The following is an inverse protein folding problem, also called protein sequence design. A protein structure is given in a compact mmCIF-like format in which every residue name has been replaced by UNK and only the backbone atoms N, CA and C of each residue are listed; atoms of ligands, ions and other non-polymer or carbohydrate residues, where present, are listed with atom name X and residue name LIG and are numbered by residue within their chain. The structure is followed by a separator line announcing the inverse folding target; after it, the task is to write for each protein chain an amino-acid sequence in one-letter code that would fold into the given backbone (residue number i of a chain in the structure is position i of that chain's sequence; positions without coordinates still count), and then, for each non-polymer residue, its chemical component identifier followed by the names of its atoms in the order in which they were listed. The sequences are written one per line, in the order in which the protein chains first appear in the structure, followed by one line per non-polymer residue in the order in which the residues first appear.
data_IF_959832682270
#
_entry.id   IF_959832682270
#
_cell.length_a   1.000
_cell.length_b   1.000
_cell.length_c   1.000
_cell.angle_alpha   90.00
_cell.angle_beta   90.00
_cell.angle_gamma   90.00
#
_symmetry.space_group_name_H-M   'P 1'
#
loop_
_entity.id
_entity.type
_entity.pdbx_description
1 polymer ?
#
# COMPACT_ATOMS: atom_id res chain seq x y z
N UNK A 1 -2.39 -13.98 18.50
CA UNK A 1 -3.25 -13.37 18.68
C UNK A 1 -4.82 -14.40 18.87
N UNK A 2 -5.30 -14.86 17.56
CA UNK A 2 -6.21 -15.96 18.64
C UNK A 2 -6.42 -16.48 19.21
N UNK A 3 -5.52 -17.48 19.22
CA UNK A 3 -5.39 -18.21 20.38
C UNK A 3 -5.13 -17.91 22.03
N UNK A 4 -4.36 -16.18 22.23
CA UNK A 4 -4.61 -15.70 23.01
C UNK A 4 -5.99 -15.17 23.49
N UNK A 5 -6.93 -14.47 22.67
CA UNK A 5 -8.22 -14.44 22.66
C UNK A 5 -9.14 -15.23 23.27
N UNK A 6 -8.94 -16.53 22.65
CA UNK A 6 -9.16 -17.66 22.64
C UNK A 6 -9.20 -18.53 24.08
N UNK A 7 -7.83 -18.34 24.96
CA UNK A 7 -7.53 -18.89 25.95
C UNK A 7 -8.24 -17.86 26.86
N UNK A 8 -7.90 -16.61 27.15
CA UNK A 8 -9.01 -15.93 28.17
C UNK A 8 -10.04 -16.10 27.89
N UNK A 9 -11.06 -16.05 26.67
CA UNK A 9 -12.38 -16.52 26.40
C UNK A 9 -12.82 -17.53 26.98
N UNK A 10 -12.05 -19.28 26.27
CA UNK A 10 -12.65 -20.48 26.41
C UNK A 10 -11.92 -20.90 28.22
N UNK A 11 -10.95 -20.69 28.52
CA UNK A 11 -10.46 -20.87 29.65
C UNK A 11 -10.36 -20.07 30.31
N UNK A 12 -9.89 -18.62 30.58
CA UNK A 12 -9.63 -17.65 32.24
C UNK A 12 -10.69 -16.98 32.45
N UNK A 13 -11.25 -16.59 31.46
CA UNK A 13 -13.04 -16.39 31.98
C UNK A 13 -13.84 -16.98 32.92
N UNK A 14 -14.04 -18.26 32.57
CA UNK A 14 -14.74 -19.44 33.18
C UNK A 14 -14.32 -19.56 34.50
N UNK A 15 -12.79 -19.63 34.41
CA UNK A 15 -12.62 -19.57 35.89
C UNK A 15 -12.58 -18.95 36.76
N UNK A 16 -12.26 -17.67 36.70
CA UNK A 16 -12.72 -16.27 37.55
C UNK A 16 -14.22 -16.61 37.95
N UNK A 17 -15.06 -16.62 36.43
CA UNK A 17 -16.68 -16.27 37.09
C UNK A 17 -17.93 -17.64 36.93
N UNK A 18 -17.31 -18.92 37.21
CA UNK A 18 -18.29 -19.88 36.53
C UNK A 18 -19.43 -20.06 36.53
N UNK A 19 -20.16 -19.03 37.76
CA UNK A 19 -21.49 -19.50 37.70
C UNK A 19 -22.46 -18.28 37.06
N UNK A 20 -22.11 -17.38 36.96
CA UNK A 20 -22.58 -16.12 35.96
C UNK A 20 -22.18 -16.58 34.57
N UNK A 21 -21.65 -17.03 33.96
CA UNK A 21 -20.81 -17.44 32.81
C UNK A 21 -21.74 -18.58 32.15
N UNK A 22 -21.82 -19.63 33.03
CA UNK A 22 -22.43 -20.87 32.33
C UNK A 22 -23.91 -20.46 32.32
N UNK A 23 -24.69 -19.58 33.43
CA UNK A 23 -26.11 -19.32 32.31
C UNK A 23 -26.47 -18.18 31.57
N UNK A 24 -25.30 -17.51 30.81
CA UNK A 24 -25.04 -16.30 30.14
C UNK A 24 -24.72 -16.55 28.69
N UNK A 25 -26.23 -16.92 28.07
CA UNK A 25 -26.79 -16.98 26.47
C UNK A 25 -25.81 -16.33 25.87
N UNK A 26 -25.23 -14.62 25.75
CA UNK A 26 -24.10 -14.28 24.89
C UNK A 26 -22.61 -14.54 25.47
N UNK A 27 -22.23 -15.09 26.10
CA UNK A 27 -21.45 -15.99 26.32
C UNK A 27 -21.56 -17.17 25.50
N UNK A 28 -22.08 -17.78 25.91
CA UNK A 28 -22.65 -19.11 25.09
C UNK A 28 -22.17 -18.85 23.63
N UNK A 29 -23.38 -17.83 22.94
CA UNK A 29 -22.90 -17.74 21.92
C UNK A 29 -21.45 -17.14 21.09
N UNK A 30 -20.62 -16.56 22.12
CA UNK A 30 -19.33 -16.05 21.58
C UNK A 30 -18.72 -17.09 21.50
N UNK A 31 -18.62 -18.20 22.82
CA UNK A 31 -18.15 -19.75 23.02
C UNK A 31 -17.93 -20.05 21.59
N UNK A 32 -19.27 -20.59 21.13
CA UNK A 32 -19.56 -21.22 19.91
C UNK A 32 -18.83 -21.00 18.84
N UNK A 33 -19.05 -19.48 18.56
CA UNK A 33 -18.08 -18.41 17.38
C UNK A 33 -16.55 -18.76 17.88
N UNK A 34 -15.87 -18.43 19.10
CA UNK A 34 -14.70 -18.75 19.24
C UNK A 34 -14.17 -19.91 19.12
N UNK A 35 -15.12 -21.05 19.31
CA UNK A 35 -14.58 -22.66 18.58
C UNK A 35 -14.56 -22.88 17.84
N UNK A 36 -15.53 -22.32 16.15
CA UNK A 36 -16.00 -22.98 14.92
C UNK A 36 -14.26 -22.42 14.38
N UNK A 37 -13.90 -23.76 13.69
CA UNK A 37 -13.12 -24.04 12.96
C UNK A 37 -13.19 -22.42 11.41
N UNK A 38 -14.64 -22.31 11.13
CA UNK A 38 -14.76 -20.86 9.97
C UNK A 38 -14.44 -20.37 10.35
N UNK A 39 -14.77 -19.95 12.26
CA UNK A 39 -14.31 -18.20 12.34
C UNK A 39 -12.71 -17.94 12.57
N UNK A 40 -12.26 -19.21 12.93
CA UNK A 40 -10.84 -19.20 12.89
C UNK A 40 -10.14 -18.92 11.50
N UNK A 41 -10.49 -19.70 10.37
CA UNK A 41 -10.22 -19.37 9.00
C UNK A 41 -10.74 -17.66 9.17
N UNK A 42 -11.85 -17.27 8.83
CA UNK A 42 -12.31 -15.96 8.91
C UNK A 42 -11.29 -14.71 9.41
N UNK A 43 -10.91 -15.16 11.09
CA UNK A 43 -9.76 -13.77 11.81
C UNK A 43 -8.51 -14.23 10.92
N UNK A 44 -7.97 -15.35 10.34
CA UNK A 44 -6.58 -15.55 9.89
C UNK A 44 -6.80 -14.81 8.44
N UNK A 45 -7.95 -14.65 7.77
CA UNK A 45 -8.00 -13.91 6.70
C UNK A 45 -7.83 -12.19 6.91
N UNK A 46 -8.62 -11.79 7.68
CA UNK A 46 -8.28 -10.42 8.11
C UNK A 46 -7.06 -10.01 8.69
N UNK A 47 -6.39 -11.20 9.67
CA UNK A 47 -5.15 -10.79 10.14
C UNK A 47 -4.01 -10.93 8.54
N UNK A 48 -4.28 -11.72 7.46
CA UNK A 48 -3.48 -11.85 6.28
C UNK A 48 -4.05 -10.32 5.74
N UNK A 49 -5.01 -9.46 5.62
CA UNK A 49 -5.80 -8.54 5.02
C UNK A 49 -4.52 -7.87 5.40
N UNK A 50 -4.54 -7.74 7.08
CA UNK A 50 -3.74 -6.70 7.76
C UNK A 50 -2.09 -6.17 7.48
N UNK A 51 -1.46 -7.45 7.39
CA UNK A 51 -0.53 -7.91 7.03
C UNK A 51 0.42 -7.48 5.79
N UNK A 52 -0.40 -8.01 5.09
CA UNK A 52 -0.02 -8.41 3.38
C UNK A 52 -0.79 -7.42 2.67
N UNK A 53 -1.99 -6.92 2.51
CA UNK A 53 -2.46 -5.34 1.88
C UNK A 53 -2.34 -4.09 2.53
N UNK A 54 -2.05 -3.81 3.73
CA UNK A 54 -2.73 -2.56 4.05
C UNK A 54 -1.05 -1.95 4.99
N UNK A 55 -0.16 -3.13 5.60
CA UNK A 55 1.00 -2.38 6.58
C UNK A 55 2.11 -2.05 5.99
N UNK A 56 2.21 -2.23 4.61
CA UNK A 56 3.35 -1.75 3.68
C UNK A 56 3.09 0.16 3.63
N UNK A 57 1.35 -0.48 3.28
CA UNK A 57 1.21 1.16 2.81
C UNK A 57 0.73 2.22 3.96
N UNK A 58 0.45 1.51 4.71
CA UNK A 58 0.76 1.89 6.30
C UNK A 58 1.46 2.60 6.57
N UNK A 59 2.34 1.74 6.92
CA UNK A 59 4.27 1.98 6.58
C UNK A 59 4.55 3.52 6.30
N UNK A 60 4.36 3.40 4.98
CA UNK A 60 4.34 4.29 4.43
C UNK A 60 4.12 5.53 4.95
N UNK A 61 3.06 5.65 4.77
CA UNK A 61 2.08 6.65 5.33
C UNK A 61 2.09 6.86 6.39
N UNK A 62 2.96 6.29 6.99
CA UNK A 62 2.98 6.77 8.50
C UNK A 62 4.46 7.41 8.80
N UNK A 63 5.54 7.14 7.74
CA UNK A 63 6.61 7.68 8.01
C UNK A 63 6.22 9.73 8.33
N UNK A 64 7.59 10.08 9.02
CA UNK A 64 7.66 11.32 8.88
C UNK A 64 8.44 12.58 8.27
N UNK A 65 8.45 11.60 6.88
CA UNK A 65 9.28 12.29 5.94
C UNK A 65 8.35 12.92 4.56
N UNK A 66 9.16 14.20 3.58
CA UNK A 66 8.09 14.66 3.19
C UNK A 66 8.12 13.59 1.65
N UNK A 67 7.14 12.40 1.46
CA UNK A 67 7.72 11.05 0.34
C UNK A 67 6.45 11.16 -0.76
N UNK A 68 5.93 12.82 -1.08
CA UNK A 68 5.12 12.92 -2.03
C UNK A 68 5.47 12.79 -3.33
N UNK A 69 6.40 12.62 -3.76
CA UNK A 69 6.46 11.78 -5.29
C UNK A 69 6.56 10.54 -4.93
N UNK A 70 6.55 9.60 -4.13
CA UNK A 70 6.08 8.78 -4.02
C UNK A 70 5.03 7.99 -3.87
N UNK A 71 3.86 8.98 -3.21
CA UNK A 71 2.75 9.03 -3.02
C UNK A 71 1.74 8.33 -4.29
N UNK A 72 2.06 8.93 -5.33
CA UNK A 72 1.06 8.19 -5.95
C UNK A 72 1.44 7.00 -6.78
N UNK A 73 3.03 6.48 -6.37
CA UNK A 73 3.10 4.75 -6.93
C UNK A 73 2.50 3.90 -5.76
N UNK A 74 2.73 4.25 -4.90
CA UNK A 74 2.30 3.62 -3.41
C UNK A 74 0.70 3.60 -3.08
N UNK A 75 0.06 4.21 -3.82
CA UNK A 75 -1.62 4.86 -3.72
C UNK A 75 -1.82 3.35 -4.80
N UNK A 76 -1.34 3.45 -6.12
CA UNK A 76 -1.62 2.51 -7.20
C UNK A 76 -0.92 1.51 -6.78
N UNK A 77 0.02 1.00 -6.25
CA UNK A 77 0.45 -0.47 -5.75
C UNK A 77 -0.69 -0.72 -4.63
N UNK A 78 -1.29 -0.01 -3.66
CA UNK A 78 -2.06 -0.69 -3.00
C UNK A 78 -3.53 -0.88 -3.27
N UNK A 79 -3.89 -0.23 -4.43
CA UNK A 79 -5.01 -0.72 -5.26
C UNK A 79 -4.91 -2.04 -6.24
N UNK A 80 -3.58 -1.73 -6.73
CA UNK A 80 -3.31 -3.04 -8.06
C UNK A 80 -3.35 -4.31 -7.06
N UNK A 81 -2.66 -4.49 -5.29
CA UNK A 81 -2.72 -5.48 -4.79
C UNK A 81 -3.73 -6.03 -4.38
N UNK A 82 -4.69 -5.06 -3.78
CA UNK A 82 -6.06 -5.72 -3.50
C UNK A 82 -6.66 -6.05 -4.62
N UNK A 83 -6.66 -5.64 -6.05
CA UNK A 83 -7.30 -6.37 -7.42
C UNK A 83 -6.27 -7.61 -7.56
N UNK A 84 -5.39 -7.94 -7.93
CA UNK A 84 -4.68 -8.52 -7.86
C UNK A 84 -4.58 -10.38 -6.88
N UNK A 85 -5.43 -9.75 -6.04
CA UNK A 85 -5.95 -11.09 -4.68
C UNK A 85 -6.92 -11.57 -5.12
N UNK A 86 -7.68 -11.14 -6.18
CA UNK A 86 -9.19 -11.97 -6.36
C UNK A 86 -9.30 -12.05 -8.15
N UNK A 87 -8.57 -10.99 -8.91
CA UNK A 87 -8.56 -11.11 -10.37
C UNK A 87 -7.35 -11.68 -10.91
N UNK A 88 -7.49 -12.07 -12.03
CA UNK A 88 -6.36 -12.45 -13.39
C UNK A 88 -5.38 -11.80 -13.74
N UNK A 89 -4.04 -11.73 -13.16
CA UNK A 89 -2.77 -10.92 -13.52
C UNK A 89 -2.64 -9.89 -14.68
N UNK A 90 -3.05 -11.08 -15.98
CA UNK A 90 -3.08 -10.19 -17.04
C UNK A 90 -4.04 -9.19 -17.23
N UNK A 91 -4.85 -9.10 -16.43
CA UNK A 91 -6.27 -7.91 -16.65
C UNK A 91 -5.32 -6.74 -15.99
N UNK A 92 -4.79 -7.04 -14.43
CA UNK A 92 -4.17 -5.66 -13.77
C UNK A 92 -2.70 -5.48 -13.64
N UNK A 93 -1.95 -6.54 -13.86
CA UNK A 93 -0.56 -5.91 -13.70
C UNK A 93 0.14 -4.62 -14.21
N UNK A 94 -0.13 -4.28 -15.61
CA UNK A 94 0.07 -3.58 -16.59
C UNK A 94 -0.42 -2.08 -16.30
N UNK A 95 -1.37 -1.97 -15.49
CA UNK A 95 -2.44 -1.11 -15.57
C UNK A 95 -1.83 -0.06 -14.50
N UNK A 96 -1.98 1.24 -14.55
CA UNK A 96 -2.13 2.59 -13.79
C UNK A 96 -2.74 3.56 -13.47
N UNK A 97 -3.13 4.43 -12.37
CA UNK A 97 -3.96 5.37 -12.65
C UNK A 97 -5.37 4.86 -13.01
N UNK A 98 -5.81 5.68 -14.35
CA UNK A 98 -7.02 5.28 -15.17
C UNK A 98 -7.54 4.21 -15.38
N UNK A 99 -6.22 3.23 -15.62
CA UNK A 99 -6.71 2.36 -16.35
C UNK A 99 -6.93 1.56 -15.43
N UNK A 100 -6.14 1.43 -13.81
CA UNK A 100 -7.25 0.31 -12.85
C UNK A 100 -8.48 0.98 -12.92
N UNK A 101 -8.38 2.16 -12.53
CA UNK A 101 -9.85 2.45 -11.97
C UNK A 101 -11.18 1.81 -13.23
N UNK A 102 -10.57 2.24 -14.42
CA UNK A 102 -11.29 1.69 -15.51
C UNK A 102 -11.86 -0.25 -15.63
N UNK A 103 -10.75 -0.66 -14.27
CA UNK A 103 -11.45 -2.50 -14.75
C UNK A 103 -12.75 -2.41 -13.95
N UNK A 104 -13.43 -3.27 -15.01
CA UNK A 104 -14.55 -3.65 -14.37
C UNK A 104 -14.63 -5.06 -13.65
N UNK A 105 -13.99 -4.77 -11.95
CA UNK A 105 -13.62 -6.00 -11.36
C UNK A 105 -14.91 -6.57 -10.65
N UNK A 106 -16.43 -6.19 -10.97
CA UNK A 106 -17.63 -6.85 -10.62
C UNK A 106 -17.89 -8.68 -11.90
N UNK A 107 -17.06 -8.38 -12.97
CA UNK A 107 -17.45 -9.64 -13.97
C UNK A 107 -16.36 -10.81 -13.52
N UNK A 108 -16.97 -11.87 -13.80
CA UNK A 108 -16.81 -12.77 -13.05
C UNK A 108 -15.57 -13.63 -14.52
N UNK A 109 -15.37 -13.67 -15.47
CA UNK A 109 -14.84 -13.11 -16.02
C UNK A 109 -13.00 -13.38 -15.71
N UNK A 110 -12.97 -12.14 -15.24
CA UNK A 110 -11.73 -11.44 -14.76
C UNK A 110 -11.05 -12.42 -13.35
N UNK A 111 -12.43 -13.16 -12.56
CA UNK A 111 -11.84 -13.99 -11.56
C UNK A 111 -10.89 -14.64 -11.22
N UNK A 112 -10.49 -14.92 -10.13
CA UNK A 112 -9.15 -16.19 -10.35
C UNK A 112 -10.05 -17.00 -9.61
N UNK A 113 -9.41 -18.31 -10.03
CA UNK A 113 -10.14 -19.65 -9.15
C UNK A 113 -9.57 -19.42 -8.02
N UNK A 114 -11.06 -19.91 -6.66
CA UNK A 114 -11.54 -20.05 -5.56
C UNK A 114 -10.04 -20.54 -5.30
N UNK A 115 -8.97 -21.59 -5.49
CA UNK A 115 -7.92 -22.26 -5.10
C UNK A 115 -6.72 -21.04 -5.26
N UNK A 116 -6.87 -20.31 -6.24
CA UNK A 116 -5.69 -18.64 -6.51
C UNK A 116 -5.91 -17.81 -5.20
N UNK A 117 -6.88 -17.89 -4.92
CA UNK A 117 -7.09 -16.62 -3.97
C UNK A 117 -6.09 -16.44 -3.05
N UNK A 118 -5.73 -15.24 -3.00
CA UNK A 118 -4.85 -15.06 -1.30
C UNK A 118 -5.75 -14.88 -0.56
N UNK A 119 -5.57 -15.78 0.01
CA UNK A 119 -5.84 -16.21 1.97
C UNK A 119 -5.05 -16.40 2.91
N UNK A 120 -4.14 -15.66 3.31
CA UNK A 120 -3.01 -15.74 4.08
C UNK A 120 -1.92 -15.60 3.44
N UNK A 121 -0.68 -16.13 4.26
CA UNK A 121 0.48 -16.38 4.04
C UNK A 121 0.44 -17.56 3.02
N UNK A 122 0.96 -17.76 2.24
CA UNK A 122 0.70 -19.51 1.09
C UNK A 122 1.68 -19.94 1.83
N UNK A 123 2.46 -20.04 2.91
CA UNK A 123 3.39 -21.05 3.62
C UNK A 123 2.54 -21.27 5.30
N UNK A 124 1.34 -21.00 5.14
CA UNK A 124 0.81 -21.17 6.83
C UNK A 124 -0.10 -22.55 6.93
N UNK A 125 0.70 -23.76 6.93
CA UNK A 125 0.26 -25.43 6.65
C UNK A 125 -1.04 -25.13 7.98
N UNK A 126 -1.28 -23.90 9.13
CA UNK A 126 -1.97 -23.94 9.62
C UNK A 126 -3.22 -23.56 9.13
N UNK A 127 -3.55 -22.72 7.99
CA UNK A 127 -4.60 -22.22 7.44
C UNK A 127 -5.35 -23.36 6.27
N UNK A 128 -4.12 -23.48 5.98
CA UNK A 128 -4.52 -24.93 4.73
C UNK A 128 -5.12 -26.15 5.45
N UNK A 129 -4.89 -26.45 6.36
CA UNK A 129 -5.69 -27.62 8.19
C UNK A 129 -6.64 -27.38 8.41
N UNK A 130 -6.56 -25.69 8.76
CA UNK A 130 -8.56 -25.56 9.02
C UNK A 130 -8.92 -25.14 8.09
N UNK A 131 -9.07 -24.93 6.58
CA UNK A 131 -9.72 -25.14 5.40
C UNK A 131 -10.21 -26.60 5.03
N UNK A 132 -9.07 -27.33 5.32
CA UNK A 132 -9.66 -29.02 4.97
C UNK A 132 -10.40 -29.43 5.96
N UNK A 133 -10.11 -28.94 7.04
CA UNK A 133 -11.67 -29.16 8.23
C UNK A 133 -13.27 -28.87 7.89
N UNK A 134 -12.88 -28.03 6.84
CA UNK A 134 -14.53 -27.51 6.46
C UNK A 134 -15.10 -28.14 6.15
N UNK A 135 -16.24 -28.03 5.65
CA UNK A 135 -17.35 -29.18 4.90
C UNK A 135 -17.34 -28.45 3.26
N UNK A 136 -17.53 -28.97 2.16
CA UNK A 136 -17.83 -28.23 0.99
C UNK A 136 -18.84 -26.68 0.88
N UNK A 137 -19.85 -27.19 1.84
CA UNK A 137 -20.12 -25.72 1.57
C UNK A 137 -19.86 -24.39 2.54
N UNK A 138 -19.45 -24.64 3.58
CA UNK A 138 -18.49 -23.60 4.40
C UNK A 138 -17.60 -23.11 3.64
N UNK A 139 -16.72 -24.26 2.74
CA UNK A 139 -15.33 -23.74 2.01
C UNK A 139 -16.03 -22.41 0.83
N UNK A 140 -17.22 -23.47 0.14
CA UNK A 140 -17.87 -21.88 -0.88
C UNK A 140 -18.52 -21.01 -0.61
N UNK A 141 -19.13 -20.80 0.74
CA UNK A 141 -19.36 -20.08 1.13
C UNK A 141 -18.29 -18.83 1.95
N UNK A 142 -17.03 -19.48 2.46
CA UNK A 142 -16.10 -18.89 2.72
C UNK A 142 -15.63 -18.03 1.73
N UNK A 143 -15.50 -18.72 0.26
CA UNK A 143 -14.33 -18.71 -1.00
C UNK A 143 -15.53 -17.04 -1.72
N UNK A 144 -16.79 -17.03 -1.24
CA UNK A 144 -17.90 -16.51 -2.01
C UNK A 144 -17.87 -14.93 -0.52
N UNK A 145 -17.75 -15.09 0.61
CA UNK A 145 -16.82 -13.90 1.56
C UNK A 145 -16.38 -13.05 1.29
N UNK A 146 -15.34 -14.11 0.93
CA UNK A 146 -13.86 -13.56 0.40
C UNK A 146 -13.87 -12.69 -0.55
N UNK A 147 -14.05 -13.19 -1.68
CA UNK A 147 -14.45 -12.12 -2.84
C UNK A 147 -15.34 -11.32 -2.16
N UNK A 148 -16.21 -11.30 -1.75
CA UNK A 148 -17.08 -9.92 -1.28
C UNK A 148 -16.22 -9.02 -0.50
N UNK A 149 -15.79 -9.08 0.45
CA UNK A 149 -14.79 -8.32 1.06
C UNK A 149 -13.66 -7.87 0.30
N UNK A 150 -13.14 -8.31 -0.39
CA UNK A 150 -12.10 -7.89 -1.65
C UNK A 150 -12.79 -6.90 -2.25
N UNK A 151 -14.17 -7.38 -3.33
CA UNK A 151 -14.91 -6.16 -3.64
C UNK A 151 -15.09 -4.80 -3.25
N UNK A 152 -15.40 -5.34 -1.73
CA UNK A 152 -15.70 -4.23 -0.98
C UNK A 152 -14.79 -3.11 -0.69
N UNK A 153 -13.86 -3.71 -0.52
CA UNK A 153 -12.41 -3.21 -0.01
C UNK A 153 -12.22 -2.41 -1.41
N UNK A 154 -11.56 -2.83 -2.38
CA UNK A 154 -11.37 -2.21 -3.82
C UNK A 154 -12.48 -1.39 -4.76
N UNK A 155 -13.84 -1.36 -3.99
CA UNK A 155 -14.85 -0.01 -4.05
C UNK A 155 -14.29 0.86 -3.16
N UNK A 156 -14.37 0.79 -2.35
CA UNK A 156 -14.35 1.60 -1.08
C UNK A 156 -12.50 2.38 -1.99
N UNK A 157 -11.42 1.89 -1.91
CA UNK A 157 -10.30 2.31 -2.47
C UNK A 157 -10.92 3.04 -4.01
N UNK A 158 -11.46 2.97 -4.73
CA UNK A 158 -11.61 2.89 -5.86
C UNK A 158 -12.81 4.49 -5.86
N UNK A 159 -13.31 4.76 -5.08
CA UNK A 159 -13.90 6.10 -4.42
C UNK A 159 -13.13 7.08 -3.67
N UNK A 160 -11.93 6.36 -3.06
CA UNK A 160 -11.10 7.52 -2.12
C UNK A 160 -10.13 7.84 -2.28
N UNK A 161 -9.14 7.06 -3.45
CA UNK A 161 -7.89 6.82 -3.54
C UNK A 161 -7.98 7.71 -4.82
N UNK A 162 -7.04 9.19 -4.78
CA UNK A 162 -7.13 9.85 -5.86
C UNK A 162 -5.93 9.54 -6.65
N UNK A 163 -6.15 8.56 -7.56
CA UNK A 163 -5.51 8.28 -8.47
C UNK A 163 -6.10 9.09 -10.06
N UNK A 164 -7.25 9.44 -9.73
CA UNK A 164 -7.61 10.58 -10.69
C UNK A 164 -6.57 12.02 -10.60
N UNK A 165 -6.22 12.13 -9.75
CA UNK A 165 -4.84 13.29 -9.68
C UNK A 165 -4.14 13.45 -10.64
N UNK A 166 -4.09 14.27 -11.22
CA UNK A 166 -3.06 14.69 -12.23
C UNK A 166 -1.66 15.77 -11.71
N UNK A 167 -1.90 16.06 -10.24
CA UNK A 167 -0.68 16.69 -9.37
C UNK A 167 -0.21 15.35 -8.92
N UNK A 168 -0.77 14.70 -8.31
CA UNK A 168 -0.09 13.58 -7.87
C UNK A 168 0.55 12.89 -8.48
N UNK A 169 0.29 12.45 -9.71
CA UNK A 169 0.94 11.79 -11.05
C UNK A 169 2.03 12.43 -11.49
N UNK A 170 1.80 14.19 -11.32
CA UNK A 170 2.98 14.78 -12.01
C UNK A 170 3.91 14.99 -11.11
N UNK A 171 3.88 14.90 -10.06
CA UNK A 171 4.86 14.83 -8.47
C UNK A 171 5.47 13.68 -8.69
N UNK A 172 5.87 12.86 -9.14
CA UNK A 172 6.67 11.82 -8.97
C UNK A 172 7.80 12.30 -10.12
N UNK A 173 7.66 13.18 -10.88
CA UNK A 173 9.00 13.56 -11.32
C UNK A 173 9.93 14.02 -10.88
N UNK A 174 9.78 14.56 -8.92
CA UNK A 174 10.56 14.94 -8.12
C UNK A 174 11.32 13.81 -7.64
N UNK A 175 10.82 12.23 -8.16
CA UNK A 175 11.29 11.24 -7.88
C UNK A 175 12.46 10.98 -9.00
N UNK A 176 14.11 10.81 -8.42
CA UNK A 176 15.19 10.44 -9.28
C UNK A 176 14.94 9.52 -10.37
N UNK A 177 14.75 8.42 -10.23
CA UNK A 177 14.21 7.72 -11.16
C UNK A 177 13.16 7.84 -12.51
N UNK A 178 12.17 8.89 -12.04
CA UNK A 178 11.29 9.54 -12.75
C UNK A 178 11.87 10.92 -13.93
N UNK A 179 12.91 11.17 -13.72
CA UNK A 179 13.62 12.56 -13.91
C UNK A 179 14.01 12.62 -15.48
N UNK A 180 14.26 11.46 -15.38
CA UNK A 180 14.76 11.45 -17.21
C UNK A 180 13.54 11.15 -18.06
N UNK A 181 12.47 11.05 -17.47
CA UNK A 181 11.36 10.74 -18.54
C UNK A 181 11.09 11.69 -19.44
N UNK A 182 10.77 11.53 -20.51
CA UNK A 182 10.60 12.35 -21.78
C UNK A 182 9.95 13.68 -21.58
N UNK A 183 8.82 13.59 -20.36
CA UNK A 183 7.39 13.98 -20.36
C UNK A 183 8.12 14.80 -18.77
N UNK A 184 9.10 14.76 -18.14
CA UNK A 184 9.04 15.41 -16.85
C UNK A 184 9.36 17.22 -16.86
N UNK A 185 9.96 17.34 -18.13
CA UNK A 185 9.82 19.00 -18.23
C UNK A 185 8.06 19.71 -18.40
N UNK A 186 7.45 19.20 -18.65
CA UNK A 186 5.87 19.01 -18.67
C UNK A 186 5.11 18.81 -17.50
N UNK A 187 5.46 18.18 -16.64
CA UNK A 187 5.06 17.85 -15.79
C UNK A 187 5.38 18.79 -14.24
N UNK A 188 6.34 19.38 -14.65
CA UNK A 188 7.16 20.14 -13.51
C UNK A 188 6.78 21.68 -13.87
N UNK A 189 6.40 21.91 -15.51
CA UNK A 189 5.72 23.18 -15.29
C UNK A 189 4.02 23.04 -15.27
N UNK A 190 3.69 22.03 -15.21
CA UNK A 190 2.40 22.10 -14.58
C UNK A 190 2.32 21.90 -13.51
N UNK A 191 2.92 21.62 -12.68
CA UNK A 191 3.17 21.64 -11.35
C UNK A 191 3.21 23.15 -10.59
N UNK A 192 4.00 23.35 -11.25
CA UNK A 192 4.29 25.16 -10.99
C UNK A 192 2.96 26.05 -11.52
N UNK A 193 2.30 25.78 -12.26
CA UNK A 193 1.07 26.63 -12.33
C UNK A 193 -0.58 25.73 -11.99
N UNK A 194 -0.07 24.78 -11.52
CA UNK A 194 -1.59 24.00 -10.34
C UNK A 194 -1.49 25.33 -9.32
N UNK A 195 -0.71 25.76 -8.44
CA UNK A 195 -0.76 26.58 -7.12
C UNK A 195 -1.12 27.69 -7.58
N UNK A 196 -2.07 28.72 -7.77
CA UNK A 196 -2.38 29.88 -8.38
C UNK A 196 -1.51 30.99 -7.55
N UNK A 197 -0.84 31.75 -8.06
CA UNK A 197 -0.06 33.16 -6.92
C UNK A 197 1.35 32.32 -6.99
N UNK A 198 1.37 31.48 -6.82
CA UNK A 198 3.24 30.63 -6.48
C UNK A 198 4.27 31.04 -7.40
N UNK A 199 4.06 31.30 -8.44
CA UNK A 199 5.03 31.54 -9.24
C UNK A 199 4.71 32.63 -10.54
N UNK A 200 5.92 33.90 -11.24
CA UNK A 200 5.07 34.22 -12.34
C UNK A 200 5.72 33.79 -13.35
N UNK A 201 5.47 33.62 -14.43
CA UNK A 201 5.66 33.18 -16.15
C UNK A 201 7.16 33.30 -16.31
N UNK A 202 7.64 34.73 -15.60
CA UNK A 202 9.16 34.17 -15.85
C UNK A 202 9.87 33.23 -14.94
N UNK A 203 9.53 33.36 -13.52
CA UNK A 203 10.22 32.08 -12.68
C UNK A 203 9.41 31.07 -13.69
N UNK A 204 8.79 30.96 -14.54
CA UNK A 204 8.41 29.29 -14.67
C UNK A 204 8.87 29.37 -15.93
N UNK A 205 9.56 29.94 -16.49
CA UNK A 205 10.11 29.82 -17.78
C UNK A 205 11.59 29.59 -17.45
N UNK A 206 12.15 29.90 -16.18
CA UNK A 206 13.27 29.96 -15.33
C UNK A 206 13.52 28.28 -14.69
N UNK A 207 12.08 28.26 -14.30
CA UNK A 207 12.31 26.81 -13.52
C UNK A 207 11.98 25.55 -14.68
N UNK A 208 11.53 26.11 -16.05
CA UNK A 208 12.05 25.15 -17.16
C UNK A 208 13.39 24.92 -17.75
N UNK A 209 14.35 26.17 -17.43
CA UNK A 209 15.54 26.07 -18.08
C UNK A 209 16.17 25.24 -16.82
N UNK A 210 16.17 25.50 -15.77
CA UNK A 210 17.28 24.85 -14.32
C UNK A 210 16.70 23.23 -14.68
N UNK A 211 15.44 22.93 -14.84
CA UNK A 211 15.15 21.39 -14.89
C UNK A 211 15.66 20.97 -16.22
N UNK A 212 15.80 21.47 -17.17
CA UNK A 212 16.58 20.99 -18.26
C UNK A 212 18.16 20.75 -17.99
N UNK A 213 18.70 21.53 -17.82
CA UNK A 213 20.10 21.35 -17.04
C UNK A 213 20.10 20.03 -15.67
N UNK A 214 19.57 20.31 -14.89
CA UNK A 214 19.38 19.22 -13.85
C UNK A 214 19.07 17.88 -14.93
N UNK A 215 18.59 18.00 -15.72
CA UNK A 215 18.18 16.72 -16.60
C UNK A 215 19.72 15.97 -16.76
N UNK A 216 20.32 16.80 -17.13
CA UNK A 216 21.54 16.78 -17.80
C UNK A 216 22.79 16.34 -16.85
N UNK A 217 22.07 16.66 -15.46
CA UNK A 217 23.69 16.82 -14.32
C UNK A 217 23.63 15.22 -13.89
N UNK A 218 25.36 14.73 -13.78
CA UNK A 218 24.86 13.48 -12.86
C UNK A 218 24.88 13.66 -11.11
N UNK A 219 24.09 13.05 -10.84
CA UNK A 219 23.62 13.53 -9.56
C UNK A 219 23.92 12.39 -8.54
N UNK A 220 24.59 12.49 -7.79
CA UNK A 220 25.22 11.13 -6.63
C UNK A 220 24.21 10.27 -6.41
N UNK A 221 24.12 9.63 -6.31
CA UNK A 221 23.19 8.13 -5.81
C UNK A 221 23.25 8.45 -4.19
N UNK A 222 23.87 8.98 -3.15
CA UNK A 222 24.00 9.31 -1.86
C UNK A 222 23.03 10.51 -1.75
N UNK A 223 22.76 11.30 -2.32
CA UNK A 223 21.98 11.92 -2.52
C UNK A 223 19.75 12.09 -2.36
N UNK A 224 20.14 10.20 -2.70
CA UNK A 224 18.50 9.80 -2.75
C UNK A 224 18.05 8.63 -2.35
N UNK A 225 19.34 7.75 -2.16
CA UNK A 225 19.70 6.39 -1.70
C UNK A 225 19.92 6.86 -0.07
N UNK A 226 19.24 5.86 0.59
CA UNK A 226 20.21 6.07 1.83
C UNK A 226 20.56 4.62 2.38
N UNK A 227 19.67 3.47 1.88
CA UNK A 227 20.52 2.65 2.07
C UNK A 227 19.78 1.21 0.81
N UNK A 228 20.27 0.41 0.14
CA UNK A 228 19.54 -0.67 -0.53
C UNK A 228 19.67 -1.87 -0.23
N UNK A 229 18.98 -2.39 0.28
CA UNK A 229 19.08 -3.76 0.39
C UNK A 229 18.29 -4.89 -0.32
N UNK A 230 18.84 -6.51 -0.22
CA UNK A 230 18.10 -7.50 -1.22
C UNK A 230 17.25 -7.96 -0.02
N UNK A 231 15.60 -8.08 -0.16
CA UNK A 231 14.88 -8.21 0.46
C UNK A 231 14.80 -10.12 0.96
N UNK A 232 14.27 -10.69 1.24
CA UNK A 232 14.17 -12.30 1.16
C UNK A 232 13.76 -13.04 0.22
N UNK A 233 12.84 -12.15 -0.95
CA UNK A 233 12.44 -12.51 -2.19
C UNK A 233 13.81 -12.74 -3.03
N UNK A 234 14.84 -11.41 -3.24
CA UNK A 234 15.94 -11.69 -4.19
C UNK A 234 15.50 -9.93 -4.39
N UNK A 235 14.54 -9.76 -4.14
CA UNK A 235 13.98 -7.96 -4.89
C UNK A 235 15.25 -6.81 -4.18
N UNK A 236 15.74 -5.96 -4.78
CA UNK A 236 16.41 -4.22 -4.42
C UNK A 236 15.68 -3.67 -4.14
N UNK A 237 15.61 -3.71 -2.94
CA UNK A 237 15.28 -2.25 -1.92
C UNK A 237 15.58 -1.23 -1.71
N UNK A 238 14.99 -0.26 -1.84
CA UNK A 238 15.47 1.57 -1.84
C UNK A 238 15.18 1.84 -0.53
N UNK A 239 15.72 2.33 0.26
CA UNK A 239 15.31 3.19 1.36
C UNK A 239 15.87 4.45 0.97
N UNK A 240 14.81 6.13 0.45
CA UNK A 240 15.29 7.20 -0.14
C UNK A 240 15.60 7.79 0.91
N UNK A 241 16.78 9.22 0.35
CA UNK A 241 16.80 10.19 1.54
C UNK A 241 15.80 10.75 1.95
N UNK A 242 15.24 11.09 3.57
CA UNK A 242 14.26 11.78 3.37
C UNK A 242 14.25 13.13 3.44
N UNK A 243 15.39 14.02 3.07
CA UNK A 243 15.79 15.15 3.16
C UNK A 243 16.15 15.56 1.02
N UNK A 244 14.66 16.55 0.98
CA UNK A 244 15.11 17.35 0.11
C UNK A 244 15.55 18.51 0.52
N UNK A 245 15.99 18.95 1.62
CA UNK A 245 16.40 19.94 1.71
C UNK A 245 17.68 19.86 2.51
N UNK A 246 18.81 19.99 1.89
CA UNK A 246 20.31 20.22 2.92
C UNK A 246 20.25 20.70 4.21
N UNK A 247 20.61 20.19 5.28
CA UNK A 247 20.45 20.80 6.18
C UNK A 247 21.14 21.84 6.41
N UNK A 248 19.86 23.01 7.20
CA UNK A 248 20.49 24.40 6.76
C UNK A 248 21.87 25.04 7.48
N UNK A 249 22.76 24.05 7.80
CA UNK A 249 24.60 24.02 7.58
C UNK A 249 24.75 23.78 6.33
N UNK A 250 24.48 22.85 5.40
CA UNK A 250 25.16 22.84 4.03
C UNK A 250 24.48 23.69 2.71
N UNK A 251 23.26 24.32 2.97
CA UNK A 251 23.22 25.46 2.73
C UNK A 251 24.04 26.66 2.58
N UNK A 252 24.44 27.14 3.69
CA UNK A 252 25.79 27.73 4.49
C UNK A 252 26.94 28.13 3.80
N UNK A 253 27.40 26.74 3.84
CA UNK A 253 28.70 26.06 2.86
C UNK A 253 28.40 26.57 1.68
N UNK A 254 27.41 26.26 1.10
CA UNK A 254 27.35 26.49 -0.87
C UNK A 254 27.42 27.93 -0.97
N UNK A 255 26.94 29.01 0.09
CA UNK A 255 26.71 30.25 0.24
C UNK A 255 27.67 30.94 0.43
N UNK A 256 28.76 30.51 1.05
CA UNK A 256 30.22 30.64 1.08
C UNK A 256 31.19 30.38 0.16
N UNK A 257 30.81 29.45 -0.55
CA UNK A 257 31.86 28.49 -1.59
C UNK A 257 31.53 30.15 -3.47
N UNK A 258 30.40 30.12 -3.18
CA UNK A 258 30.18 30.92 -3.90
C UNK A 258 29.94 32.71 -4.03
N UNK A 259 30.62 33.15 -3.24
CA UNK A 259 31.43 34.44 -2.70
C UNK A 259 32.69 34.72 -2.41
N UNK A 260 33.30 33.38 -2.49
CA UNK A 260 35.03 33.03 -2.93
C UNK A 260 35.61 33.03 -4.37
N UNK A 261 34.57 33.10 -5.26
CA UNK A 261 34.72 33.53 -6.61
C UNK A 261 34.25 34.46 -7.57
N UNK A 262 33.64 35.74 -6.78
CA UNK A 262 34.03 36.58 -7.37
C UNK A 262 34.30 38.04 -7.11
#
# INVERSE_FOLDING_TARGET
QWNILSDYFLCFLPEKQPVQIRENKRYESIKIVLSSSLSKVKFNFVLYLCENIFDRFLTFFQREEPLIHLLYHELNDLYRNVLLSFLKSDSVQQKSGQDLLNINFEQSALWISDKEIKIGRFDCERTRKLMSSLNFDEKKSFYQDVRKIYITIANYLKKNLLLNNMLLRDLQVLDHSSRTDQSSGDRIIRIARTIPNLLDDREIDKLENEWALYLVELVDRSWYIKDEYIDSNGNIQITHVASFLPAASQLRALRSMHRSCA
#
